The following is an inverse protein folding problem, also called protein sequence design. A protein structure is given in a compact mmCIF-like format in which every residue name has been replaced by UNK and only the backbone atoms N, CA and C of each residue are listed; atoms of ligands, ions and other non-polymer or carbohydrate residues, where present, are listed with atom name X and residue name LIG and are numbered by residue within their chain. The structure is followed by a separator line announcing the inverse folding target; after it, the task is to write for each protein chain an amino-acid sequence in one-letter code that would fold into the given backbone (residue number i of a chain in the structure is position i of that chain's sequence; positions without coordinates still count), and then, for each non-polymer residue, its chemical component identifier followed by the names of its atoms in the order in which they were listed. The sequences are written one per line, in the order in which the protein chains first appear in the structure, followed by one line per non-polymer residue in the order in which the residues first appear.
data_IF_510114328377
#
_entry.id   IF_510114328377
#
_cell.length_a   1.000
_cell.length_b   1.000
_cell.length_c   1.000
_cell.angle_alpha   90.00
_cell.angle_beta   90.00
_cell.angle_gamma   90.00
#
_symmetry.space_group_name_H-M   'P 1'
#
loop_
_entity.id
_entity.type
_entity.pdbx_description
1 polymer ?
#
# COMPACT_ATOMS: atom_id res chain seq x y z
N UNK A 1 -10.68 -7.39 -9.26
CA UNK A 1 -10.30 -6.25 -9.89
C UNK A 1 -9.26 -6.00 -8.61
N UNK A 2 -7.62 -6.26 -8.88
CA UNK A 2 -6.74 -6.34 -7.84
C UNK A 2 -6.17 -4.71 -7.39
N UNK A 3 -5.66 -4.51 -6.64
CA UNK A 3 -5.00 -3.36 -6.14
C UNK A 3 -4.10 -2.67 -7.27
N UNK A 4 -3.55 -3.39 -7.91
CA UNK A 4 -2.70 -3.12 -9.19
C UNK A 4 -3.22 -2.58 -10.24
N UNK A 5 -4.57 -3.52 -10.50
CA UNK A 5 -5.55 -2.79 -11.79
C UNK A 5 -6.09 -1.67 -11.18
N UNK A 6 -6.65 -1.79 -10.15
CA UNK A 6 -6.91 -0.37 -10.02
C UNK A 6 -6.17 1.06 -10.06
N UNK A 7 -4.78 0.63 -9.81
CA UNK A 7 -3.71 1.49 -9.82
C UNK A 7 -3.54 2.42 -11.35
N UNK A 8 -3.51 0.97 -12.11
CA UNK A 8 -3.11 1.05 -13.64
C UNK A 8 -4.70 1.54 -14.61
N UNK A 9 -5.75 1.41 -13.73
CA UNK A 9 -6.67 2.25 -14.18
C UNK A 9 -6.62 3.77 -14.19
N UNK A 10 -5.69 4.44 -13.68
CA UNK A 10 -5.66 6.20 -13.06
C UNK A 10 -4.33 6.50 -14.49
N UNK A 11 -3.33 5.18 -14.34
CA UNK A 11 -2.17 5.83 -15.57
C UNK A 11 -3.18 5.65 -17.24
N UNK A 12 -4.66 4.69 -17.52
CA UNK A 12 -4.78 5.08 -18.67
C UNK A 12 -5.56 6.15 -18.58
N UNK A 13 -5.98 7.01 -17.41
CA UNK A 13 -6.88 8.24 -17.78
C UNK A 13 -5.19 9.28 -17.86
N UNK A 14 -4.21 9.02 -17.62
CA UNK A 14 -3.42 10.07 -17.87
C UNK A 14 -2.97 10.59 -16.40
N UNK A 15 -3.27 10.02 -15.55
CA UNK A 15 -2.56 10.58 -14.15
C UNK A 15 -2.08 9.39 -13.70
N UNK A 16 -0.93 8.97 -13.73
CA UNK A 16 -0.23 7.71 -13.25
C UNK A 16 0.10 8.09 -11.74
N UNK A 17 -0.53 7.08 -10.93
CA UNK A 17 -0.65 7.12 -9.29
C UNK A 17 1.05 6.56 -8.87
N UNK A 18 1.61 7.31 -8.28
CA UNK A 18 2.80 6.97 -7.62
C UNK A 18 2.89 5.71 -6.67
N UNK A 19 3.53 4.71 -6.78
CA UNK A 19 3.77 3.76 -5.43
C UNK A 19 3.76 4.05 -3.90
N UNK A 20 4.32 5.22 -3.75
CA UNK A 20 4.23 6.20 -2.20
C UNK A 20 2.72 6.50 -2.32
N UNK A 21 2.71 7.10 -3.33
CA UNK A 21 0.79 7.70 -2.92
C UNK A 21 -0.25 5.83 -3.49
N UNK A 22 0.21 4.90 -3.79
CA UNK A 22 -0.42 3.89 -3.34
C UNK A 22 -0.54 2.84 -1.94
N UNK A 23 0.89 3.16 -2.02
CA UNK A 23 1.02 2.60 -0.20
C UNK A 23 0.24 3.64 0.73
N UNK A 24 0.24 5.00 0.59
CA UNK A 24 -0.41 5.95 1.60
C UNK A 24 -1.96 5.43 1.77
N UNK A 25 -2.29 5.21 0.65
CA UNK A 25 -3.93 5.17 0.65
C UNK A 25 -4.23 3.50 1.28
N UNK A 26 -3.66 2.67 0.52
CA UNK A 26 -3.57 1.23 1.14
C UNK A 26 -3.57 1.22 2.57
N UNK A 27 -2.67 1.82 3.07
CA UNK A 27 -2.41 1.40 4.62
C UNK A 27 -3.34 2.62 5.18
N UNK A 28 -3.69 3.75 4.88
CA UNK A 28 -5.10 4.19 5.64
C UNK A 28 -6.14 3.90 5.24
N UNK A 29 -6.39 2.63 4.46
CA UNK A 29 -7.75 1.91 4.84
C UNK A 29 -7.76 0.81 5.14
N UNK A 30 -6.81 0.28 5.68
CA UNK A 30 -6.51 -0.86 6.30
C UNK A 30 -7.69 -0.33 8.02
N UNK A 31 -8.19 -1.99 8.25
CA UNK A 31 -8.81 -1.74 9.26
C UNK A 31 -7.78 -1.68 10.93
N UNK A 32 -8.39 -1.02 11.40
CA UNK A 32 -7.62 -0.84 13.10
C UNK A 32 -6.99 -1.93 13.42
N UNK A 33 -7.10 -3.55 13.10
CA UNK A 33 -6.37 -4.46 13.81
C UNK A 33 -4.79 -3.82 13.28
N UNK A 34 -4.62 -3.73 12.18
CA UNK A 34 -3.32 -3.37 11.59
C UNK A 34 -2.76 -2.17 11.92
N UNK A 35 -3.15 -1.21 12.96
CA UNK A 35 -2.99 -0.36 13.32
C UNK A 35 -1.34 -0.32 13.42
N UNK A 36 -1.34 -1.10 14.72
CA UNK A 36 0.34 -1.70 14.89
C UNK A 36 1.21 -2.12 14.04
N UNK A 37 0.53 -2.54 12.96
CA UNK A 37 1.83 -2.99 11.75
C UNK A 37 1.50 -1.82 11.22
N UNK A 38 0.76 -0.81 11.09
CA UNK A 38 1.26 0.40 10.03
C UNK A 38 2.03 1.32 10.38
N UNK A 39 2.14 1.37 11.83
CA UNK A 39 2.71 2.46 12.28
C UNK A 39 4.49 1.52 12.88
N UNK A 40 4.23 0.79 12.85
CA UNK A 40 5.69 -0.38 12.59
C UNK A 40 6.33 -0.10 11.61
N UNK A 41 5.41 0.25 10.50
CA UNK A 41 5.87 0.37 8.85
C UNK A 41 6.35 1.48 8.34
N UNK A 42 5.55 2.79 9.00
CA UNK A 42 5.64 3.85 9.01
C UNK A 42 7.06 3.99 10.15
N UNK A 43 7.37 3.92 10.72
CA UNK A 43 8.58 3.86 11.58
C UNK A 43 10.27 3.79 11.13
N UNK A 44 10.09 2.11 10.35
CA UNK A 44 10.64 1.35 10.13
C UNK A 44 11.47 1.76 8.87
N UNK A 45 10.77 2.37 7.78
CA UNK A 45 11.08 2.50 6.51
C UNK A 45 10.17 3.46 5.83
N UNK A 46 10.90 4.03 4.96
CA UNK A 46 9.93 5.23 4.04
C UNK A 46 9.53 4.82 2.95
N UNK A 47 7.46 5.43 2.95
CA UNK A 47 6.20 4.92 2.24
C UNK A 47 7.23 4.78 0.46
N UNK A 48 7.69 6.03 0.37
CA UNK A 48 8.55 6.38 -0.72
C UNK A 48 9.45 5.18 -1.44
N UNK A 49 9.74 4.29 -0.25
CA UNK A 49 10.65 3.34 -0.41
C UNK A 49 10.25 1.60 -1.20
N UNK A 50 8.76 1.76 -0.73
CA UNK A 50 8.56 0.42 -0.49
C UNK A 50 7.75 0.32 -1.41
N UNK A 51 8.00 -1.06 -2.07
CA UNK A 51 6.74 -1.63 -3.28
C UNK A 51 5.63 -1.93 -2.70
N UNK A 52 4.78 -1.70 -3.67
CA UNK A 52 3.57 -2.10 -3.36
C UNK A 52 3.57 -3.49 -2.86
N UNK A 53 3.80 -4.57 -3.79
CA UNK A 53 4.00 -5.93 -4.28
C UNK A 53 4.60 -6.52 -2.63
N UNK A 54 5.40 -6.01 -2.24
CA UNK A 54 6.07 -6.13 -0.85
C UNK A 54 4.95 -5.70 0.51
N UNK A 55 4.55 -4.71 0.42
CA UNK A 55 3.44 -4.23 1.24
C UNK A 55 2.50 -5.02 1.32
N UNK A 56 1.83 -5.74 0.20
CA UNK A 56 0.34 -6.40 -0.02
C UNK A 56 1.01 -7.52 0.49
N UNK A 57 2.35 -8.36 0.44
CA UNK A 57 3.12 -9.72 1.13
C UNK A 57 2.90 -9.52 2.29
N UNK A 58 3.70 -8.56 2.98
CA UNK A 58 4.03 -8.24 4.26
C UNK A 58 2.36 -8.36 5.11
N UNK A 59 1.22 -7.92 4.42
CA UNK A 59 -0.23 -7.55 5.04
C UNK A 59 -0.93 -8.61 4.85
N UNK A 60 -0.36 -9.54 3.90
CA UNK A 60 -0.87 -11.38 3.94
C UNK A 60 -0.73 -11.76 5.29
N UNK A 61 0.61 -11.81 4.96
CA UNK A 61 1.68 -12.46 5.94
C UNK A 61 1.37 -12.64 7.59
N UNK A 62 0.71 -10.86 7.65
CA UNK A 62 0.39 -10.82 8.95
C UNK A 62 -0.99 -11.11 9.03
N UNK A 63 -2.11 -11.30 8.58
CA UNK A 63 -3.64 -11.67 8.34
C UNK A 63 -3.18 -13.35 8.90
N UNK A 64 -2.29 -13.84 8.32
CA UNK A 64 -2.84 -14.94 8.22
C UNK A 64 -2.72 -15.84 10.02
#
# INVERSE_FOLDING_TARGET
MDILEFANSFDALGEPISDEKLVSKILRSLPKRFDMKVTAIEESQDLATIQVDELIGSLQTYEL
#
